data_IF_479694282611
#
_entry.id   IF_479694282611
#
_cell.length_a   1.000
_cell.length_b   1.000
_cell.length_c   1.000
_cell.angle_alpha   90.00
_cell.angle_beta   90.00
_cell.angle_gamma   90.00
#
_symmetry.space_group_name_H-M   'P 1'
#
loop_
_entity.id
_entity.type
_entity.pdbx_description
1 polymer ?
#
# COMPACT_ATOMS: atom_id res chain seq x y z
N UNK A 1 -4.93 -47.15 -20.04
CA UNK A 1 -5.56 -46.41 -20.54
C UNK A 1 -4.89 -45.18 -20.21
N UNK A 2 -4.08 -44.62 -21.40
CA UNK A 2 -3.64 -43.70 -20.86
C UNK A 2 -4.57 -42.17 -21.48
N UNK A 3 -4.61 -41.67 -20.47
CA UNK A 3 -6.04 -40.39 -20.93
C UNK A 3 -4.61 -39.34 -20.99
N UNK A 4 -4.52 -39.58 -22.36
CA UNK A 4 -3.86 -37.86 -23.26
C UNK A 4 -4.62 -36.37 -23.62
N UNK A 5 -4.98 -36.26 -22.17
CA UNK A 5 -5.57 -34.91 -22.12
C UNK A 5 -5.49 -33.89 -22.98
N UNK A 6 -5.61 -33.74 -24.50
CA UNK A 6 -5.80 -32.60 -25.65
C UNK A 6 -5.73 -31.52 -24.87
N UNK A 7 -4.98 -30.79 -24.66
CA UNK A 7 -5.57 -29.52 -24.09
C UNK A 7 -5.11 -28.28 -25.39
N UNK A 8 -6.54 -28.22 -26.38
CA UNK A 8 -6.72 -27.39 -27.32
C UNK A 8 -6.65 -25.68 -26.82
N UNK A 9 -5.95 -25.22 -26.06
CA UNK A 9 -6.37 -23.47 -25.88
C UNK A 9 -5.59 -22.88 -27.52
N UNK A 10 -6.51 -21.89 -27.41
CA UNK A 10 -5.90 -20.87 -28.60
C UNK A 10 -6.19 -19.64 -28.55
N UNK A 11 -5.15 -18.51 -28.94
CA UNK A 11 -5.16 -17.51 -29.00
C UNK A 11 -6.00 -16.94 -30.43
N UNK A 12 -7.50 -16.37 -30.07
CA UNK A 12 -8.61 -15.90 -31.24
C UNK A 12 -8.44 -14.51 -31.43
N UNK A 13 -8.13 -13.65 -30.26
CA UNK A 13 -8.06 -12.38 -31.02
C UNK A 13 -6.02 -11.92 -29.86
N UNK A 14 -5.99 -10.82 -30.75
CA UNK A 14 -5.17 -10.10 -29.85
C UNK A 14 -5.83 -8.75 -29.85
N UNK A 15 -5.01 -7.99 -28.56
CA UNK A 15 -5.69 -6.76 -28.89
C UNK A 15 -4.00 -6.05 -27.91
N UNK A 16 -4.06 -4.87 -28.82
CA UNK A 16 -2.53 -4.25 -28.54
C UNK A 16 -2.51 -2.97 -28.76
N UNK A 17 -3.89 -2.45 -27.48
CA UNK A 17 -4.00 -0.83 -27.19
C UNK A 17 -2.69 -0.19 -26.45
N UNK A 18 -2.33 -1.23 -25.97
CA UNK A 18 -1.13 -0.98 -24.94
C UNK A 18 0.31 -1.53 -25.39
N UNK A 19 0.66 -1.22 -27.04
CA UNK A 19 1.50 -2.10 -27.49
C UNK A 19 3.05 -1.23 -27.04
N UNK A 20 2.34 0.47 -27.18
CA UNK A 20 3.55 1.31 -26.71
C UNK A 20 4.78 1.19 -24.94
N UNK A 21 3.65 0.66 -24.27
CA UNK A 21 4.03 -0.19 -22.98
C UNK A 21 4.44 -1.77 -22.84
N UNK A 22 4.61 -2.04 -23.88
CA UNK A 22 4.92 -3.75 -24.14
C UNK A 22 3.60 -4.63 -23.81
N UNK A 23 2.57 -3.80 -23.83
CA UNK A 23 1.63 -4.77 -23.46
C UNK A 23 0.35 -5.30 -24.72
N UNK A 24 -0.10 -6.21 -24.56
CA UNK A 24 -1.23 -7.01 -25.20
C UNK A 24 -1.75 -7.75 -24.54
N UNK A 25 -3.32 -8.10 -24.90
CA UNK A 25 -4.54 -8.46 -24.27
C UNK A 25 -4.87 -9.89 -25.30
N UNK A 26 -4.07 -11.04 -24.88
CA UNK A 26 -4.47 -12.36 -25.90
C UNK A 26 -5.63 -12.82 -25.55
N UNK A 27 -6.88 -12.78 -26.10
CA UNK A 27 -8.01 -13.55 -25.98
C UNK A 27 -8.03 -14.85 -26.24
N UNK A 28 -8.79 -15.35 -25.26
CA UNK A 28 -8.29 -17.17 -25.15
C UNK A 28 -9.62 -18.25 -25.81
N UNK A 29 -9.19 -18.45 -26.30
CA UNK A 29 -10.57 -19.75 -26.97
C UNK A 29 -9.71 -21.57 -26.51
N UNK A 30 -11.05 -22.33 -26.36
CA UNK A 30 -10.84 -23.71 -25.77
C UNK A 30 -11.96 -25.10 -27.20
N UNK A 31 -11.12 -25.52 -27.53
CA UNK A 31 -11.42 -26.32 -28.55
C UNK A 31 -12.50 -25.40 -29.57
N UNK A 32 -12.13 -24.58 -30.25
CA UNK A 32 -12.87 -23.37 -30.83
C UNK A 32 -14.03 -22.81 -30.49
N UNK A 33 -14.27 -23.16 -29.29
CA UNK A 33 -14.93 -22.06 -28.37
C UNK A 33 -14.18 -20.41 -27.84
N UNK A 34 -15.00 -19.88 -27.60
CA UNK A 34 -14.38 -18.53 -26.79
C UNK A 34 -14.89 -18.57 -25.46
N UNK A 35 -13.63 -18.47 -24.69
CA UNK A 35 -13.32 -18.70 -23.19
C UNK A 35 -13.97 -17.42 -22.77
N UNK A 36 -14.17 -17.35 -21.27
CA UNK A 36 -14.34 -15.96 -20.29
C UNK A 36 -13.42 -15.27 -20.36
N UNK A 37 -12.19 -15.90 -20.77
CA UNK A 37 -11.09 -15.36 -20.01
C UNK A 37 -9.89 -14.43 -21.54
N UNK A 38 -9.22 -13.75 -21.01
CA UNK A 38 -7.57 -13.40 -21.57
C UNK A 38 -6.50 -13.53 -21.39
N UNK A 39 -5.99 -13.42 -21.72
CA UNK A 39 -4.10 -13.61 -21.00
C UNK A 39 -3.29 -12.01 -20.99
N UNK A 40 -3.02 -11.66 -20.12
CA UNK A 40 -1.95 -10.27 -20.50
C UNK A 40 -0.75 -10.57 -20.38
N UNK A 41 -0.47 -10.39 -21.60
CA UNK A 41 1.21 -10.58 -21.99
C UNK A 41 1.97 -9.03 -21.83
N UNK A 42 3.26 -9.14 -21.13
CA UNK A 42 4.17 -7.78 -21.24
C UNK A 42 5.52 -8.11 -22.09
N UNK A 43 5.68 -7.81 -22.94
CA UNK A 43 7.01 -7.78 -23.39
C UNK A 43 7.41 -9.06 -23.71
N UNK A 44 6.43 -10.11 -23.89
CA UNK A 44 6.31 -11.35 -24.78
C UNK A 44 6.13 -12.44 -23.21
N UNK A 45 6.02 -11.74 -22.01
CA UNK A 45 6.09 -12.91 -21.03
C UNK A 45 4.97 -12.73 -20.27
N UNK A 46 4.18 -13.92 -20.64
CA UNK A 46 2.75 -14.18 -19.66
C UNK A 46 2.77 -13.67 -18.43
N UNK A 47 2.02 -12.40 -18.09
CA UNK A 47 1.38 -12.00 -17.08
C UNK A 47 0.56 -12.67 -15.82
N UNK A 48 -0.22 -12.82 -16.36
CA UNK A 48 -1.83 -13.35 -15.93
C UNK A 48 -2.69 -13.52 -17.12
N UNK A 49 -3.57 -14.33 -16.43
CA UNK A 49 -4.80 -15.07 -17.03
C UNK A 49 -6.38 -13.92 -16.47
N UNK A 50 -6.99 -13.62 -16.99
CA UNK A 50 -8.17 -12.80 -15.99
C UNK A 50 -9.74 -13.03 -17.13
N UNK A 51 -10.42 -12.46 -16.50
CA UNK A 51 -11.26 -12.70 -17.27
C UNK A 51 -11.58 -10.97 -18.08
N UNK A 52 -12.51 -11.50 -19.21
CA UNK A 52 -12.58 -10.51 -20.04
C UNK A 52 -12.72 -9.22 -19.80
N UNK A 53 -13.44 -8.85 -18.43
CA UNK A 53 -14.44 -7.86 -18.51
C UNK A 53 -13.00 -7.18 -17.41
N UNK A 54 -11.67 -7.79 -16.86
CA UNK A 54 -11.01 -7.08 -16.51
C UNK A 54 -10.04 -6.06 -17.49
N UNK A 55 -10.17 -4.92 -17.25
CA UNK A 55 -9.58 -3.60 -18.06
C UNK A 55 -7.91 -3.40 -17.39
N UNK A 56 -7.40 -3.69 -18.51
CA UNK A 56 -5.48 -3.78 -18.21
C UNK A 56 -5.09 -2.05 -18.44
N UNK A 57 -5.35 -1.53 -17.41
CA UNK A 57 -4.29 -0.32 -17.13
C UNK A 57 -2.67 -0.32 -17.14
N UNK A 58 -1.91 -0.23 -17.56
CA UNK A 58 -0.34 -0.17 -17.74
C UNK A 58 0.48 0.96 -16.93
N UNK A 59 1.07 0.15 -15.74
CA UNK A 59 1.65 0.68 -14.77
C UNK A 59 2.64 1.89 -15.34
N UNK A 60 2.93 2.24 -16.24
CA UNK A 60 3.59 2.97 -16.69
C UNK A 60 2.53 4.48 -17.02
N UNK A 61 1.56 4.04 -17.67
CA UNK A 61 0.37 4.94 -17.69
C UNK A 61 -0.28 5.35 -16.20
N UNK A 62 -0.80 4.48 -15.39
CA UNK A 62 -0.98 4.70 -13.65
C UNK A 62 0.14 5.60 -13.35
N UNK A 63 1.03 5.77 -13.08
CA UNK A 63 2.14 6.98 -13.26
C UNK A 63 2.00 8.17 -13.40
N UNK A 64 2.21 7.84 -14.98
CA UNK A 64 1.64 9.39 -15.58
C UNK A 64 -0.03 10.00 -14.85
N UNK A 65 -0.70 8.71 -14.72
CA UNK A 65 -1.80 9.89 -14.24
C UNK A 65 -1.78 9.97 -12.65
N UNK A 66 -0.81 9.62 -11.82
CA UNK A 66 -0.53 10.02 -10.73
C UNK A 66 0.48 10.96 -10.64
N UNK A 67 1.44 11.04 -11.43
CA UNK A 67 2.39 12.20 -11.80
C UNK A 67 1.05 13.84 -12.14
N UNK A 68 0.76 13.34 -13.24
CA UNK A 68 -0.54 14.73 -13.40
C UNK A 68 -1.49 15.32 -11.72
N UNK A 69 -1.77 14.35 -11.74
CA UNK A 69 -2.67 14.45 -10.11
C UNK A 69 -1.95 15.56 -9.16
N UNK A 70 -0.48 15.04 -9.30
CA UNK A 70 0.84 15.19 -8.40
C UNK A 70 0.79 17.03 -8.59
N UNK A 71 0.72 17.22 -9.73
CA UNK A 71 1.00 18.33 -9.98
C UNK A 71 -0.45 19.47 -9.94
N UNK A 72 -0.93 18.84 -9.80
CA UNK A 72 -2.40 19.83 -9.73
C UNK A 72 -2.77 20.12 -7.99
N UNK A 73 -2.20 18.94 -7.26
CA UNK A 73 -3.03 19.18 -6.02
C UNK A 73 -1.31 19.84 -5.39
N UNK A 74 -0.08 20.15 -6.12
CA UNK A 74 0.98 20.97 -5.55
C UNK A 74 1.83 20.10 -4.67
N UNK A 75 1.60 18.62 -4.77
CA UNK A 75 2.60 17.77 -4.05
C UNK A 75 3.86 17.02 -4.74
N UNK A 76 4.56 16.36 -4.54
CA UNK A 76 6.12 16.23 -4.91
C UNK A 76 6.41 14.94 -4.78
N UNK A 77 6.44 14.28 -6.26
CA UNK A 77 6.88 13.06 -5.93
C UNK A 77 8.29 12.59 -5.43
N UNK A 78 8.16 11.81 -4.47
CA UNK A 78 9.15 10.69 -3.82
C UNK A 78 10.11 9.79 -4.45
N UNK A 79 9.05 8.88 -4.68
CA UNK A 79 9.45 7.35 -5.34
C UNK A 79 8.49 7.03 -5.98
N UNK A 80 9.15 6.31 -7.35
CA UNK A 80 8.06 4.95 -7.73
C UNK A 80 8.87 3.88 -7.87
N UNK A 81 7.94 3.03 -6.94
CA UNK A 81 8.26 1.33 -6.42
C UNK A 81 7.72 0.71 -7.43
N UNK A 82 8.24 -0.39 -8.13
CA UNK A 82 7.84 -1.29 -9.22
C UNK A 82 8.38 -2.75 -8.75
N UNK A 83 6.81 -3.41 -9.13
CA UNK A 83 7.33 -5.02 -9.21
C UNK A 83 7.19 -5.09 -10.65
N UNK A 84 7.08 -6.66 -10.85
CA UNK A 84 6.72 -7.36 -12.29
C UNK A 84 5.21 -6.68 -12.56
N UNK A 85 4.64 -6.63 -11.57
CA UNK A 85 2.93 -6.58 -11.88
C UNK A 85 2.22 -5.07 -11.33
N UNK A 86 3.20 -5.03 -10.61
CA UNK A 86 2.56 -3.42 -9.43
C UNK A 86 3.34 -2.28 -9.41
N UNK A 87 2.85 -0.78 -9.15
CA UNK A 87 3.23 -0.12 -8.59
C UNK A 87 3.00 0.72 -7.71
N UNK A 88 3.91 1.20 -7.00
CA UNK A 88 3.46 2.63 -6.04
C UNK A 88 4.20 3.60 -6.16
N UNK A 89 3.41 4.96 -6.49
CA UNK A 89 4.32 5.98 -6.84
C UNK A 89 3.77 6.71 -5.55
N UNK A 90 4.79 7.21 -5.10
CA UNK A 90 4.61 7.84 -3.89
C UNK A 90 5.17 9.70 -3.83
N UNK A 91 4.13 10.16 -2.95
CA UNK A 91 4.01 11.81 -3.16
C UNK A 91 4.06 12.42 -1.97
N UNK A 92 4.30 13.22 -1.57
CA UNK A 92 4.60 14.29 -0.67
C UNK A 92 3.88 15.64 -0.68
N UNK A 93 3.30 15.69 0.63
CA UNK A 93 3.36 17.10 0.76
C UNK A 93 4.27 18.40 0.78
N UNK A 94 4.18 19.68 1.33
CA UNK A 94 5.40 20.38 1.78
C UNK A 94 4.93 20.70 3.20
N UNK A 95 4.04 20.24 3.86
CA UNK A 95 3.62 20.42 5.43
C UNK A 95 4.42 19.42 6.57
N UNK A 96 5.83 19.87 6.61
CA UNK A 96 6.05 19.12 7.71
C UNK A 96 5.96 19.69 9.08
N UNK A 97 6.08 19.30 9.65
CA UNK A 97 5.38 18.73 11.22
C UNK A 97 6.33 18.03 11.81
N UNK A 98 5.95 18.09 13.63
CA UNK A 98 6.72 17.64 14.79
C UNK A 98 6.04 16.54 15.15
N UNK A 99 6.19 15.62 15.53
CA UNK A 99 5.18 14.36 16.12
C UNK A 99 6.16 13.80 17.19
N UNK A 100 6.20 13.67 18.61
CA UNK A 100 7.33 13.49 19.23
C UNK A 100 8.20 14.63 18.57
N UNK A 101 9.65 13.73 18.76
CA UNK A 101 11.28 13.64 18.10
C UNK A 101 11.28 13.55 16.86
N UNK A 102 10.26 13.45 16.06
CA UNK A 102 10.39 12.88 14.66
C UNK A 102 9.96 14.14 13.63
N UNK A 103 9.93 14.41 13.01
CA UNK A 103 9.68 14.99 11.55
C UNK A 103 8.72 14.26 10.64
N UNK A 104 7.83 14.63 10.87
CA UNK A 104 6.44 14.08 9.45
C UNK A 104 5.73 14.76 8.72
N UNK A 105 5.92 14.22 7.40
CA UNK A 105 4.62 14.96 6.39
C UNK A 105 3.89 14.07 5.90
N UNK A 106 2.80 14.40 5.33
CA UNK A 106 1.72 13.88 5.14
C UNK A 106 2.04 13.70 3.26
N UNK A 107 1.05 12.68 2.63
CA UNK A 107 0.82 12.61 1.22
C UNK A 107 0.29 11.63 1.16
N UNK A 108 -0.01 10.96 -0.10
CA UNK A 108 -0.42 10.07 -0.96
C UNK A 108 0.78 9.09 -1.43
N UNK A 109 0.14 7.87 -1.60
CA UNK A 109 0.66 6.87 -2.65
C UNK A 109 -0.33 6.56 -3.34
N UNK A 110 -0.66 6.53 -4.95
CA UNK A 110 -1.03 5.76 -5.67
C UNK A 110 -0.73 4.03 -5.84
N UNK A 111 -1.41 3.39 -6.32
CA UNK A 111 -1.26 2.04 -6.65
C UNK A 111 -1.67 1.28 -7.84
N UNK A 112 -1.65 0.62 -8.76
CA UNK A 112 -1.86 -0.32 -9.09
C UNK A 112 -1.36 -1.80 -9.39
N UNK A 113 -2.51 -2.70 -10.16
CA UNK A 113 -1.76 -3.50 -10.93
C UNK A 113 -1.80 -4.06 -11.79
N UNK A 114 -0.95 -5.00 -12.71
CA UNK A 114 -1.72 -5.58 -14.26
C UNK A 114 -2.18 -6.87 -14.31
N UNK A 115 -1.78 -8.01 -12.98
CA UNK A 115 -2.26 -9.32 -12.88
C UNK A 115 -3.73 -9.53 -11.81
N UNK A 116 -4.42 -8.04 -11.45
CA UNK A 116 -5.60 -8.36 -11.14
C UNK A 116 -5.40 -8.54 -9.55
N UNK A 117 -3.86 -8.30 -8.92
CA UNK A 117 -3.89 -9.28 -7.54
C UNK A 117 -4.17 -7.19 -6.21
N UNK A 118 -4.81 -6.48 -6.93
CA UNK A 118 -4.53 -5.03 -6.44
C UNK A 118 -5.47 -3.70 -7.76
N UNK A 119 -6.69 -3.36 -7.08
CA UNK A 119 -6.89 -2.06 -7.66
C UNK A 119 -6.08 -0.98 -8.14
N UNK A 120 -6.54 -0.45 -9.28
CA UNK A 120 -5.81 1.15 -9.25
C UNK A 120 -6.45 1.94 -8.51
N UNK A 121 -5.80 2.55 -7.63
CA UNK A 121 -6.35 3.71 -5.90
C UNK A 121 -5.33 4.38 -5.70
N UNK A 122 -5.46 4.95 -4.59
CA UNK A 122 -4.47 6.01 -3.91
C UNK A 122 -4.67 5.81 -2.45
N UNK A 123 -3.84 5.83 -1.77
CA UNK A 123 -4.24 5.79 -0.13
C UNK A 123 -2.91 6.75 0.69
N UNK A 124 -2.94 6.83 2.17
CA UNK A 124 -2.64 7.94 2.56
C UNK A 124 -1.29 7.16 2.49
N UNK A 125 0.14 8.39 2.82
CA UNK A 125 1.37 8.27 2.87
C UNK A 125 1.24 8.71 3.96
N UNK A 126 2.42 8.84 5.34
CA UNK A 126 3.37 9.32 6.22
C UNK A 126 5.12 9.30 5.87
N UNK A 127 5.57 10.46 5.01
CA UNK A 127 6.92 10.26 5.33
C UNK A 127 7.68 10.47 6.38
N UNK A 128 8.25 10.01 6.74
CA UNK A 128 8.87 10.12 8.34
C UNK A 128 10.33 10.38 8.41
N UNK A 129 11.13 11.10 8.63
CA UNK A 129 12.46 12.02 9.10
C UNK A 129 13.13 11.23 10.06
N UNK A 130 14.48 10.36 9.98
CA UNK A 130 15.04 9.85 11.43
C UNK A 130 16.14 10.41 11.19
N UNK A 131 16.90 11.76 11.89
CA UNK A 131 18.33 12.24 11.24
C UNK A 131 18.19 12.37 9.74
N UNK A 132 18.98 11.92 8.95
CA UNK A 132 18.79 12.15 7.23
C UNK A 132 17.94 11.18 6.70
N UNK A 133 17.88 10.27 7.51
CA UNK A 133 16.80 9.32 6.96
C UNK A 133 15.67 9.35 6.91
N UNK A 134 15.07 9.06 5.57
CA UNK A 134 13.60 8.75 5.17
C UNK A 134 12.30 7.77 5.48
N UNK A 135 11.30 7.50 5.84
CA UNK A 135 11.12 5.96 5.91
C UNK A 135 9.31 6.39 5.59
N UNK A 136 8.33 5.49 5.06
CA UNK A 136 7.25 5.55 5.10
C UNK A 136 6.30 5.06 5.71
N UNK A 137 5.46 5.17 6.03
CA UNK A 137 3.68 4.64 6.42
C UNK A 137 2.84 4.54 5.67
N UNK A 138 3.02 3.49 4.81
CA UNK A 138 2.02 3.12 4.00
C UNK A 138 0.35 2.44 4.50
N UNK A 139 -0.59 3.62 4.70
CA UNK A 139 -1.77 3.57 5.18
C UNK A 139 -2.86 3.25 4.53
N UNK A 140 -3.01 2.12 3.86
CA UNK A 140 -4.38 1.57 2.97
C UNK A 140 -5.33 1.50 3.73
N UNK A 141 -6.45 1.23 3.11
CA UNK A 141 -7.58 1.52 3.06
C UNK A 141 -8.76 1.17 4.09
N UNK A 142 -8.30 -0.28 4.47
CA UNK A 142 -8.06 -1.31 6.17
C UNK A 142 -7.81 -0.92 7.16
N UNK A 143 -6.25 -0.15 6.82
CA UNK A 143 -5.56 0.34 8.15
C UNK A 143 -6.18 1.45 8.37
N UNK A 144 -6.80 2.46 7.76
CA UNK A 144 -7.37 3.98 7.76
C UNK A 144 -8.41 3.70 8.43
N UNK A 145 -9.62 2.73 8.65
CA UNK A 145 -10.64 1.97 8.63
C UNK A 145 -10.37 1.64 10.36
N UNK A 146 -9.05 1.45 10.24
CA UNK A 146 -8.96 1.14 12.16
C UNK A 146 -8.74 1.98 12.94
N UNK A 147 -7.52 3.13 12.17
CA UNK A 147 -7.30 4.62 12.79
C UNK A 147 -8.46 5.22 13.00
N UNK A 148 -8.99 5.43 11.97
CA UNK A 148 -9.79 6.33 11.78
C UNK A 148 -12.09 5.68 11.94
N UNK A 149 -11.94 6.73 12.04
CA UNK A 149 -13.50 5.96 12.46
C UNK A 149 -13.89 5.13 10.89
N UNK A 150 -15.03 4.79 10.58
CA UNK A 150 -15.78 3.70 9.80
C UNK A 150 -16.27 4.27 8.64
N UNK A 151 -16.74 5.23 8.46
CA UNK A 151 -17.12 6.47 8.20
C UNK A 151 -16.40 7.14 7.18
N UNK A 152 -15.28 7.54 7.77
CA UNK A 152 -14.57 8.41 7.50
C UNK A 152 -13.49 7.87 6.71
N UNK A 153 -12.99 6.36 6.48
CA UNK A 153 -12.03 5.35 5.66
C UNK A 153 -12.58 4.88 4.62
N UNK A 154 -13.67 5.25 3.78
CA UNK A 154 -14.42 4.76 2.85
C UNK A 154 -13.83 5.91 2.09
N UNK A 155 -12.78 6.75 2.21
CA UNK A 155 -12.44 8.07 1.23
C UNK A 155 -11.06 7.41 0.61
N UNK A 156 -11.20 6.30 0.35
CA UNK A 156 -10.10 5.38 -0.45
C UNK A 156 -10.28 5.90 -1.97
N UNK A 157 -9.78 6.23 -2.97
CA UNK A 157 -9.35 6.07 -4.46
C UNK A 157 -9.21 4.48 -4.27
N UNK A 158 -10.63 4.00 -5.08
CA UNK A 158 -10.26 2.28 -4.83
C UNK A 158 -11.04 1.79 -6.23
N UNK A 159 -10.83 1.68 -7.38
CA UNK A 159 -11.22 1.41 -8.52
C UNK A 159 -10.58 0.11 -9.47
N UNK A 160 -11.58 -1.04 -9.24
CA UNK A 160 -11.31 -1.72 -10.15
C UNK A 160 -11.33 -2.11 -11.21
N UNK A 161 -10.26 -2.98 -11.77
CA UNK A 161 -10.16 -3.30 -12.75
C UNK A 161 -11.23 -4.01 -13.73
N UNK A 162 -12.33 -2.75 -13.55
CA UNK A 162 -13.67 -3.41 -14.40
C UNK A 162 -14.05 -2.51 -15.63
N UNK A 163 -14.63 -2.40 -16.42
CA UNK A 163 -15.10 -1.86 -17.84
C UNK A 163 -16.37 -0.67 -16.60
N UNK A 164 -16.34 0.58 -17.05
CA UNK A 164 -17.16 1.43 -16.43
C UNK A 164 -16.71 2.19 -14.65
N UNK A 165 -15.90 1.31 -14.16
CA UNK A 165 -15.02 1.69 -13.06
C UNK A 165 -14.07 2.17 -12.87
N UNK A 166 -12.83 2.26 -13.48
CA UNK A 166 -12.14 2.94 -14.49
C UNK A 166 -11.63 3.64 -15.43
N UNK A 167 -13.14 4.37 -15.91
CA UNK A 167 -12.97 5.33 -16.59
C UNK A 167 -13.28 6.45 -15.98
N UNK A 168 -12.32 6.61 -15.03
CA UNK A 168 -12.89 8.14 -14.06
C UNK A 168 -11.94 9.51 -14.35
N UNK A 169 -13.26 10.20 -14.87
CA UNK A 169 -12.97 11.66 -15.18
C UNK A 169 -11.50 12.09 -13.97
N UNK A 170 -10.41 12.52 -14.79
CA UNK A 170 -9.14 13.24 -14.07
C UNK A 170 -9.88 13.62 -12.84
N UNK A 171 -10.78 14.98 -13.52
CA UNK A 171 -11.22 16.00 -12.38
C UNK A 171 -12.02 15.15 -11.02
N UNK A 172 -12.69 14.32 -10.79
CA UNK A 172 -13.18 12.91 -10.14
C UNK A 172 -11.61 12.62 -9.19
N UNK A 173 -10.61 12.13 -10.47
CA UNK A 173 -9.55 11.50 -9.72
C UNK A 173 -8.84 12.55 -8.41
N UNK A 174 -8.81 13.59 -9.03
CA UNK A 174 -8.28 14.83 -8.30
C UNK A 174 -9.04 15.18 -7.07
N UNK A 175 -10.18 14.66 -6.87
CA UNK A 175 -11.09 15.39 -6.04
C UNK A 175 -11.31 14.05 -4.59
N UNK A 176 -10.73 12.87 -5.29
CA UNK A 176 -10.88 11.70 -4.54
C UNK A 176 -9.05 11.46 -3.90
N UNK A 177 -8.10 11.79 -5.00
CA UNK A 177 -7.42 11.73 -3.91
C UNK A 177 -7.14 13.04 -3.18
N UNK A 178 -7.50 14.45 -2.73
CA UNK A 178 -7.75 15.74 -1.80
C UNK A 178 -8.39 14.77 -0.60
N UNK A 179 -9.47 14.39 -0.94
CA UNK A 179 -9.97 13.99 0.06
C UNK A 179 -9.00 12.63 1.07
N UNK A 180 -8.04 11.60 0.23
CA UNK A 180 -7.53 11.12 1.08
C UNK A 180 -5.90 11.51 1.58
N UNK A 181 -5.69 12.87 1.12
CA UNK A 181 -4.76 13.87 1.71
C UNK A 181 -5.38 14.20 3.08
N UNK A 182 -6.99 14.51 3.26
CA UNK A 182 -7.57 15.26 4.14
C UNK A 182 -7.84 14.57 5.49
N UNK A 183 -7.79 13.09 5.15
CA UNK A 183 -7.62 11.64 5.83
C UNK A 183 -6.40 11.58 6.47
N UNK A 184 -5.31 12.17 5.83
CA UNK A 184 -3.92 11.90 6.14
C UNK A 184 -3.76 13.17 7.61
N UNK A 185 -4.59 14.27 7.48
CA UNK A 185 -4.61 14.93 8.46
C UNK A 185 -4.74 14.30 9.70
N UNK A 186 -5.91 13.48 9.74
CA UNK A 186 -6.73 12.85 10.59
C UNK A 186 -5.70 11.49 11.12
N UNK A 187 -4.71 11.00 10.43
CA UNK A 187 -4.27 9.79 10.96
C UNK A 187 -3.07 10.48 11.76
N UNK A 188 -2.46 11.47 10.99
CA UNK A 188 -1.27 12.36 11.54
C UNK A 188 -1.78 12.91 13.10
N UNK A 189 -3.13 13.23 13.27
CA UNK A 189 -3.10 13.08 15.05
C UNK A 189 -3.62 12.07 16.25
N UNK A 190 -3.74 10.58 15.10
CA UNK A 190 -3.45 9.90 15.84
C UNK A 190 -1.99 9.50 16.05
N UNK A 191 -1.16 9.54 15.52
CA UNK A 191 0.02 9.51 15.77
C UNK A 191 0.77 10.59 16.57
N UNK A 192 0.17 11.61 17.04
CA UNK A 192 -0.06 12.48 17.85
C UNK A 192 -0.18 11.72 19.12
N UNK A 193 -1.14 11.28 19.62
CA UNK A 193 -2.00 10.80 20.35
C UNK A 193 -0.82 9.45 20.86
N UNK A 194 -0.39 8.74 20.01
CA UNK A 194 0.21 7.58 20.27
C UNK A 194 1.58 8.44 20.92
N UNK A 195 1.89 9.20 20.82
CA UNK A 195 3.77 9.92 21.20
C UNK A 195 3.13 10.80 22.53
N UNK A 196 1.70 10.41 23.12
CA UNK A 196 1.54 10.52 24.38
C UNK A 196 1.39 9.16 25.34
N UNK A 197 1.22 8.09 24.62
CA UNK A 197 0.90 7.06 25.03
C UNK A 197 2.41 6.47 25.40
N UNK A 198 3.03 5.99 27.05
CA UNK A 198 3.97 4.78 26.53
C UNK A 198 3.92 3.56 26.82
N UNK A 199 4.68 2.59 26.55
CA UNK A 199 4.23 1.26 26.01
C UNK A 199 4.56 0.56 27.40
N UNK A 200 3.73 -0.06 28.02
CA UNK A 200 4.09 -1.44 28.94
C UNK A 200 4.43 -2.45 28.31
N UNK A 201 4.99 -3.57 29.17
CA UNK A 201 4.65 -4.98 29.23
C UNK A 201 3.80 -5.76 28.66
N UNK A 202 2.93 -5.40 28.41
CA UNK A 202 1.43 -5.83 28.01
C UNK A 202 1.89 -6.13 26.65
N UNK A 203 1.66 -4.48 26.66
CA UNK A 203 1.87 -4.05 24.69
C UNK A 203 2.86 -4.91 24.62
N UNK A 204 4.44 -4.28 24.85
CA UNK A 204 5.46 -4.78 24.43
C UNK A 204 5.22 -6.53 23.78
N UNK A 205 4.56 -7.48 24.88
CA UNK A 205 4.08 -8.99 24.57
C UNK A 205 3.34 -8.97 23.49
N UNK A 206 2.34 -8.40 23.88
CA UNK A 206 1.30 -8.28 22.00
C UNK A 206 2.03 -7.83 21.11
N UNK A 207 3.14 -6.99 20.70
CA UNK A 207 3.89 -6.81 19.93
C UNK A 207 4.78 -8.01 19.40
N UNK A 208 5.68 -8.63 20.28
CA UNK A 208 6.52 -9.49 20.17
C UNK A 208 5.14 -10.96 20.02
N UNK A 209 4.08 -10.97 20.44
CA UNK A 209 3.42 -12.45 19.68
C UNK A 209 3.60 -12.45 18.10
N UNK A 210 3.36 -11.35 17.43
CA UNK A 210 2.90 -10.75 16.01
C UNK A 210 3.68 -10.62 15.10
N UNK A 211 4.77 -10.04 15.71
CA UNK A 211 5.95 -9.64 14.68
C UNK A 211 7.23 -10.58 14.66
N UNK A 212 7.68 -11.04 13.58
CA UNK A 212 9.13 -11.63 13.56
C UNK A 212 9.87 -10.95 14.66
N UNK A 213 11.01 -11.56 14.85
CA UNK A 213 11.98 -10.42 15.80
C UNK A 213 12.74 -10.10 15.45
N UNK A 214 13.24 -10.21 14.26
CA UNK A 214 13.71 -9.04 12.84
C UNK A 214 13.51 -7.93 13.49
N UNK A 215 11.78 -7.42 12.97
CA UNK A 215 11.31 -6.43 12.80
C UNK A 215 11.02 -5.68 14.42
N UNK A 216 11.46 -6.77 15.26
CA UNK A 216 10.83 -6.05 16.82
C UNK A 216 11.94 -4.78 17.30
N UNK A 217 11.19 -3.51 17.46
CA UNK A 217 12.35 -2.61 18.14
C UNK A 217 13.02 -3.13 19.22
N UNK A 218 14.11 -2.77 19.90
CA UNK A 218 14.53 -2.94 21.11
C UNK A 218 14.25 -2.82 22.83
N UNK A 219 13.42 -1.76 22.48
CA UNK A 219 12.73 -1.30 23.62
C UNK A 219 11.39 -2.43 23.80
N UNK A 220 10.80 -2.99 22.62
CA UNK A 220 9.97 -3.97 22.48
C UNK A 220 10.45 -5.22 23.31
N UNK A 221 11.16 -5.82 22.49
CA UNK A 221 11.79 -7.01 22.98
C UNK A 221 12.61 -7.11 24.10
N UNK A 222 12.63 -5.65 25.30
CA UNK A 222 13.30 -6.06 26.73
C UNK A 222 12.29 -5.80 27.56
N UNK A 223 11.15 -4.88 27.23
CA UNK A 223 10.00 -4.84 28.02
C UNK A 223 9.16 -6.06 27.94
N UNK A 224 9.09 -7.22 26.90
CA UNK A 224 8.51 -8.19 26.44
C UNK A 224 9.07 -9.66 27.38
N UNK A 225 10.27 -8.92 27.32
CA UNK A 225 10.93 -10.02 28.43
C UNK A 225 10.73 -9.27 30.45
N UNK A 226 10.14 -8.82 30.80
CA UNK A 226 10.44 -8.08 31.88
C UNK A 226 11.39 -7.19 32.03
N UNK A 227 11.89 -7.16 31.43
CA UNK A 227 13.28 -5.89 31.56
C UNK A 227 12.60 -4.58 31.75
N UNK A 228 13.51 -3.80 32.57
CA UNK A 228 12.76 -2.50 32.93
C UNK A 228 13.82 -1.64 32.03
N UNK A 229 13.31 -0.57 31.57
CA UNK A 229 14.12 -0.04 30.55
C UNK A 229 14.18 1.76 31.51
N UNK A 230 15.43 2.55 31.18
CA UNK A 230 15.49 3.66 31.78
C UNK A 230 14.59 4.95 31.39
N UNK A 231 14.71 4.82 30.08
CA UNK A 231 13.75 5.90 29.14
C UNK A 231 12.36 5.59 28.48
N UNK A 232 11.43 6.30 29.10
CA UNK A 232 10.05 5.46 28.48
C UNK A 232 10.10 5.64 27.04
N UNK A 233 9.43 4.93 26.57
CA UNK A 233 9.56 5.08 25.36
C UNK A 233 7.80 4.69 24.57
N UNK A 234 7.39 6.34 23.36
CA UNK A 234 6.15 5.73 23.77
C UNK A 234 5.21 5.09 22.55
N UNK A 235 4.12 4.79 22.61
CA UNK A 235 3.40 4.06 21.12
C UNK A 235 3.91 4.86 20.15
N UNK A 236 4.45 5.95 19.60
CA UNK A 236 4.71 6.42 18.18
C UNK A 236 6.42 5.96 18.34
N UNK A 237 7.16 6.26 19.22
CA UNK A 237 8.66 5.63 18.86
C UNK A 237 8.58 4.01 18.84
N UNK A 238 8.11 3.51 19.13
CA UNK A 238 8.05 2.00 19.11
C UNK A 238 7.40 1.95 17.81
N UNK A 239 6.42 2.28 17.26
CA UNK A 239 6.02 2.48 15.87
C UNK A 239 7.08 2.63 14.70
N UNK A 240 7.72 4.04 14.70
CA UNK A 240 8.63 4.76 14.50
C UNK A 240 10.18 3.88 14.21
N UNK A 241 10.34 2.80 15.04
CA UNK A 241 11.09 1.86 14.94
C UNK A 241 10.89 0.73 13.91
N UNK A 242 9.59 0.09 14.29
CA UNK A 242 9.20 -0.96 13.32
C UNK A 242 9.26 -0.42 11.76
N UNK A 243 8.90 1.00 11.73
CA UNK A 243 8.91 1.60 10.41
C UNK A 243 10.06 1.45 9.78
N UNK A 244 11.25 1.91 10.40
CA UNK A 244 12.33 1.92 10.00
C UNK A 244 13.08 0.40 10.29
N UNK A 245 12.95 -0.75 10.25
CA UNK A 245 13.24 -1.99 10.58
C UNK A 245 12.45 -2.75 9.39
N UNK A 246 11.34 -2.24 9.33
CA UNK A 246 10.57 -2.86 7.85
C UNK A 246 11.32 -2.31 6.67
N UNK A 247 11.76 -0.93 6.67
CA UNK A 247 12.24 -0.28 4.80
C UNK A 247 13.45 -1.00 5.23
N UNK A 248 14.44 -0.83 6.34
CA UNK A 248 15.72 -1.14 6.34
C UNK A 248 16.10 -2.62 6.03
N UNK A 249 14.98 -3.51 5.95
CA UNK A 249 14.95 -5.21 5.49
C UNK A 249 15.41 -5.08 4.36
N UNK A 250 16.42 -5.71 3.62
CA UNK A 250 16.70 -5.79 1.68
C UNK A 250 16.03 -7.25 1.52
N UNK A 251 15.87 -8.15 2.03
CA UNK A 251 15.37 -8.99 1.84
C UNK A 251 14.04 -9.02 1.86
N UNK A 252 13.22 -7.97 2.34
CA UNK A 252 11.19 -6.91 2.51
C UNK A 252 11.50 -7.17 1.07
N UNK A 253 10.44 -7.53 0.44
CA UNK A 253 9.91 -7.08 -0.91
C UNK A 253 9.14 -6.22 -0.62
N UNK A 254 8.45 -5.05 -1.94
CA UNK A 254 7.49 -4.09 -1.25
C UNK A 254 6.05 -4.53 -0.95
N UNK A 255 5.81 -5.55 -1.48
CA UNK A 255 5.06 -6.44 -0.97
C UNK A 255 4.56 -6.67 0.47
N UNK A 256 5.40 -7.21 0.88
CA UNK A 256 5.55 -8.01 2.03
C UNK A 256 5.80 -6.35 3.05
N UNK A 257 6.61 -5.27 2.85
CA UNK A 257 7.02 -4.41 3.66
C UNK A 257 5.04 -3.73 3.73
N UNK A 258 4.37 -3.80 2.59
CA UNK A 258 2.98 -3.22 3.14
C UNK A 258 2.12 -4.15 3.44
N UNK A 259 2.47 -5.18 3.70
CA UNK A 259 1.64 -6.31 4.94
C UNK A 259 2.00 -6.13 6.26
N UNK A 260 3.40 -5.94 6.22
CA UNK A 260 3.79 -5.78 7.57
C UNK A 260 3.54 -4.64 8.05
N UNK A 261 3.68 -3.38 7.51
CA UNK A 261 2.73 -2.12 7.73
C UNK A 261 1.62 -2.11 8.24
N UNK A 262 0.97 -2.35 7.29
CA UNK A 262 -0.52 -3.15 7.72
C UNK A 262 -0.97 -3.88 9.29
N UNK A 263 -0.36 -4.89 9.06
CA UNK A 263 -0.27 -5.64 10.71
C UNK A 263 0.24 -4.86 11.61
N UNK A 264 1.21 -3.85 11.38
CA UNK A 264 1.81 -2.55 12.26
C UNK A 264 0.94 -1.92 12.69
N UNK A 265 -0.26 -1.02 11.75
CA UNK A 265 -1.01 0.44 12.09
C UNK A 265 -2.38 -0.96 12.81
N UNK A 266 -2.54 -2.34 12.55
CA UNK A 266 -3.20 -3.08 13.01
C UNK A 266 -3.42 -3.30 15.02
N UNK A 267 -1.89 -3.31 15.18
CA UNK A 267 -1.38 -3.91 16.37
C UNK A 267 -1.46 -3.01 16.90
N UNK A 268 -0.82 -1.81 16.71
CA UNK A 268 -0.53 0.20 17.38
C UNK A 268 -1.90 -0.04 17.85
N UNK A 269 -3.19 -0.06 16.73
CA UNK A 269 -4.67 0.40 17.13
C UNK A 269 -4.99 -0.19 18.37
N UNK A 270 -4.99 -1.53 18.60
CA UNK A 270 -5.00 -2.59 19.51
C UNK A 270 -3.90 -2.25 20.74
N UNK A 271 -2.98 -1.95 20.83
CA UNK A 271 -2.16 -1.61 21.77
C UNK A 271 -2.70 -0.31 22.33
N UNK A 272 -2.80 0.93 21.46
CA UNK A 272 -3.78 2.08 22.26
C UNK A 272 -4.84 1.46 22.35
N UNK A 273 -5.88 0.73 22.79
CA UNK A 273 -7.27 0.23 23.27
C UNK A 273 -7.08 -0.06 24.68
N UNK A 274 -5.90 -1.03 24.55
CA UNK A 274 -5.28 -1.57 25.97
C UNK A 274 -4.79 -0.50 26.72
N UNK A 275 -4.30 0.34 26.09
CA UNK A 275 -4.13 1.60 27.35
C UNK A 275 -4.42 3.05 27.61
N UNK A 276 -5.69 2.74 27.28
CA UNK A 276 -7.02 3.44 27.21
C UNK A 276 -7.93 3.22 28.04
N UNK A 277 -8.40 2.13 27.97
CA UNK A 277 -9.34 1.08 28.98
C UNK A 277 -8.56 0.40 30.28
#
# INVERSE_FOLDING_TARGET
MSLTASYDWRVWRVDEKWKRYGYEEHYLSYRGSQTKYKAIIRRGNLVAIVTRDYVLLPLEASEQIADRISERIGAEKVDCIYTDTKMYALYKLKDVRDIGKYRVCRGFFMYNSIDGSMAFGASVLAEIWIGSNRYYALMGAKAMSRILSPEKAVAVLWKPHRKGVLDADEKELIETVKNVIDRGEEALNVFKVWSELYINDEVARYFADRFPEIYLPRSVKLLSKGYTIKELVTVWDAYVEFVQRIWRNPNASIDRKYELMRLLLSAVENATKKLKG
#
